data_IF_761130973535
#
_entry.id   IF_761130973535
#
_cell.length_a   1.000
_cell.length_b   1.000
_cell.length_c   1.000
_cell.angle_alpha   90.00
_cell.angle_beta   90.00
_cell.angle_gamma   90.00
#
_symmetry.space_group_name_H-M   'P 1'
#
loop_
_entity.id
_entity.type
_entity.pdbx_description
1 polymer ?
#
# COMPACT_ATOMS: atom_id res chain seq x y z
N UNK A 1 -16.46 -35.65 -19.67
CA UNK A 1 -15.87 -33.95 -19.12
C UNK A 1 -15.71 -34.06 -17.66
N UNK A 2 -14.83 -34.07 -17.14
CA UNK A 2 -14.80 -34.14 -15.41
C UNK A 2 -15.68 -33.18 -14.60
N UNK A 3 -16.30 -33.20 -13.66
CA UNK A 3 -17.30 -32.85 -13.17
C UNK A 3 -16.05 -32.61 -11.88
N UNK A 4 -16.61 -31.21 -11.62
CA UNK A 4 -15.57 -30.44 -10.45
C UNK A 4 -16.42 -29.72 -9.59
N UNK A 5 -15.92 -29.90 -8.53
CA UNK A 5 -16.47 -28.79 -7.74
C UNK A 5 -16.64 -27.27 -7.72
N UNK A 6 -17.42 -26.27 -7.85
CA UNK A 6 -17.54 -25.07 -8.06
C UNK A 6 -16.84 -24.22 -7.36
N UNK A 7 -16.60 -24.45 -6.08
CA UNK A 7 -15.45 -24.01 -5.10
C UNK A 7 -14.36 -24.51 -5.39
N UNK A 8 -14.32 -25.73 -5.64
CA UNK A 8 -12.31 -25.83 -6.23
C UNK A 8 -12.32 -25.40 -7.73
N UNK A 9 -13.30 -25.12 -8.32
CA UNK A 9 -12.71 -24.11 -9.81
C UNK A 9 -12.70 -22.88 -9.53
N UNK A 10 -13.48 -22.21 -8.13
CA UNK A 10 -13.20 -20.74 -8.11
C UNK A 10 -11.86 -20.67 -7.38
N UNK A 11 -11.76 -21.61 -6.77
CA UNK A 11 -10.41 -21.67 -5.92
C UNK A 11 -8.81 -21.83 -7.00
N UNK A 12 -9.47 -22.72 -7.92
CA UNK A 12 -7.96 -22.56 -9.24
C UNK A 12 -8.01 -21.50 -9.84
N UNK A 13 -9.35 -20.71 -10.02
CA UNK A 13 -9.52 -19.48 -11.24
C UNK A 13 -8.74 -18.58 -9.95
N UNK A 14 -8.97 -18.40 -8.69
CA UNK A 14 -8.74 -17.64 -7.58
C UNK A 14 -6.65 -17.48 -7.63
N UNK A 15 -6.03 -18.32 -7.42
CA UNK A 15 -4.69 -19.14 -7.53
C UNK A 15 -4.14 -19.04 -8.82
N UNK A 16 -4.69 -19.23 -9.95
CA UNK A 16 -4.01 -19.40 -11.23
C UNK A 16 -4.19 -17.63 -12.03
N UNK A 17 -5.17 -16.88 -11.42
CA UNK A 17 -5.31 -15.66 -11.52
C UNK A 17 -6.02 -15.41 -13.16
N UNK A 18 -7.27 -16.50 -13.63
CA UNK A 18 -7.12 -16.65 -15.09
C UNK A 18 -8.90 -16.46 -15.13
N UNK A 19 -9.55 -16.20 -16.22
CA UNK A 19 -10.68 -16.45 -16.48
C UNK A 19 -11.22 -17.27 -17.49
N UNK A 20 -10.46 -18.12 -17.79
CA UNK A 20 -10.40 -19.73 -19.03
C UNK A 20 -9.78 -20.73 -18.23
N UNK A 21 -10.69 -21.80 -18.93
CA UNK A 21 -10.12 -22.53 -18.43
C UNK A 21 -8.64 -23.19 -19.51
N UNK A 22 -7.49 -23.41 -18.61
CA UNK A 22 -6.45 -24.09 -19.25
C UNK A 22 -6.70 -25.16 -20.18
N UNK A 23 -7.53 -26.13 -20.56
CA UNK A 23 -7.24 -27.39 -21.05
C UNK A 23 -8.49 -27.25 -22.16
N UNK A 24 -9.55 -25.87 -22.45
CA UNK A 24 -10.42 -26.05 -22.95
C UNK A 24 -10.22 -24.87 -23.57
N UNK A 25 -9.78 -23.55 -22.91
CA UNK A 25 -9.85 -22.38 -23.25
C UNK A 25 -11.62 -21.34 -23.11
N UNK A 26 -12.29 -22.28 -22.44
CA UNK A 26 -13.45 -21.43 -22.16
C UNK A 26 -13.18 -20.81 -21.55
N UNK A 27 -14.11 -19.62 -21.63
CA UNK A 27 -13.94 -18.00 -21.21
C UNK A 27 -15.26 -18.10 -19.61
N UNK A 28 -15.01 -18.22 -17.98
CA UNK A 28 -15.98 -18.40 -17.60
C UNK A 28 -16.48 -16.87 -16.71
N UNK A 29 -17.40 -16.44 -17.11
CA UNK A 29 -17.77 -15.64 -16.20
C UNK A 29 -17.50 -15.04 -14.69
N UNK A 30 -16.88 -14.39 -14.43
CA UNK A 30 -16.11 -13.99 -12.88
C UNK A 30 -16.47 -13.15 -12.06
N UNK A 31 -16.74 -12.47 -11.27
CA UNK A 31 -16.58 -11.18 -10.32
C UNK A 31 -15.63 -11.46 -9.48
N UNK A 32 -14.71 -10.72 -9.69
CA UNK A 32 -13.49 -10.41 -8.71
C UNK A 32 -13.97 -9.70 -7.29
N UNK A 33 -14.39 -9.94 -6.01
CA UNK A 33 -14.58 -9.12 -4.77
C UNK A 33 -13.53 -8.71 -4.21
N UNK A 34 -13.01 -7.95 -3.88
CA UNK A 34 -11.55 -7.46 -2.88
C UNK A 34 -11.94 -8.20 -1.62
N UNK A 35 -10.86 -8.89 -1.10
CA UNK A 35 -11.54 -9.65 0.16
C UNK A 35 -11.54 -8.69 1.23
N UNK A 36 -10.92 -7.68 1.51
CA UNK A 36 -11.06 -7.04 2.57
C UNK A 36 -11.18 -5.24 2.58
N UNK A 37 -11.39 -4.49 3.34
CA UNK A 37 -11.35 -2.75 2.99
C UNK A 37 -10.28 -1.98 3.26
N UNK A 38 -9.82 -1.21 2.19
CA UNK A 38 -8.94 -0.56 2.07
C UNK A 38 -8.03 -0.27 3.09
N UNK A 39 -8.59 0.23 4.52
CA UNK A 39 -7.87 -0.12 5.84
C UNK A 39 -7.54 -1.14 5.97
N UNK A 40 -8.10 -2.21 6.66
CA UNK A 40 -8.10 -3.47 6.99
C UNK A 40 -6.76 -3.99 5.93
N UNK A 41 -7.12 -4.25 4.58
CA UNK A 41 -5.59 -4.68 3.68
C UNK A 41 -4.07 -4.23 3.80
N UNK A 42 -4.50 -2.78 4.34
CA UNK A 42 -3.00 -2.33 4.70
C UNK A 42 -2.38 -2.47 5.71
N UNK A 43 -3.61 -2.90 7.04
CA UNK A 43 -3.16 -3.55 8.43
C UNK A 43 -2.64 -4.73 8.55
N UNK A 44 -3.18 -5.25 7.25
CA UNK A 44 -3.17 -6.91 7.30
C UNK A 44 -1.63 -7.12 6.16
N UNK A 45 -1.58 -6.30 5.53
CA UNK A 45 -0.12 -6.02 4.35
C UNK A 45 0.61 -5.70 5.46
N UNK A 46 1.22 -4.56 6.31
CA UNK A 46 1.70 -4.28 7.20
C UNK A 46 2.04 -5.47 8.73
N UNK A 47 1.18 -6.27 8.73
CA UNK A 47 1.29 -6.79 9.77
C UNK A 47 1.53 -8.66 9.94
N UNK A 48 0.63 -9.15 8.72
CA UNK A 48 0.57 -10.41 8.78
C UNK A 48 1.26 -10.82 7.16
N UNK A 49 2.05 -10.29 6.51
CA UNK A 49 2.51 -10.80 4.92
C UNK A 49 4.03 -11.21 5.63
N UNK A 50 4.27 -11.72 6.37
CA UNK A 50 5.62 -12.00 7.01
C UNK A 50 6.31 -13.36 6.33
N UNK A 51 5.69 -14.60 5.53
CA UNK A 51 6.03 -15.59 5.29
C UNK A 51 7.01 -15.66 3.78
N UNK A 52 6.19 -15.09 2.75
CA UNK A 52 6.95 -14.77 1.24
C UNK A 52 7.50 -14.13 1.01
N UNK A 53 7.32 -12.86 1.62
CA UNK A 53 8.12 -11.36 1.37
C UNK A 53 8.65 -10.92 2.49
N UNK A 54 9.27 -11.65 2.93
CA UNK A 54 10.47 -11.47 4.38
C UNK A 54 11.02 -9.74 4.45
N UNK A 55 12.10 -10.05 3.13
CA UNK A 55 13.07 -9.11 2.65
C UNK A 55 12.74 -7.33 2.27
N UNK A 56 11.21 -7.93 1.56
CA UNK A 56 10.35 -6.65 0.76
C UNK A 56 9.88 -5.48 2.04
N UNK A 57 8.98 -6.70 3.25
CA UNK A 57 8.34 -6.10 4.79
C UNK A 57 9.43 -5.56 5.59
N UNK A 58 10.59 -6.05 5.52
CA UNK A 58 11.46 -5.89 6.41
C UNK A 58 11.96 -4.26 6.01
N UNK A 59 11.65 -3.91 4.68
CA UNK A 59 12.22 -2.65 4.38
C UNK A 59 11.22 -1.60 4.44
N UNK A 60 10.09 -1.68 4.38
CA UNK A 60 8.88 -1.07 5.07
C UNK A 60 8.94 -0.89 6.50
N UNK A 61 9.19 -2.19 7.26
CA UNK A 61 9.26 -1.79 8.60
C UNK A 61 10.74 -0.65 8.82
N UNK A 62 11.19 -0.77 8.29
CA UNK A 62 12.50 -0.15 8.06
C UNK A 62 12.41 1.16 7.94
N UNK A 63 11.53 1.40 6.89
CA UNK A 63 11.56 2.88 6.47
C UNK A 63 10.52 3.65 7.04
N UNK A 64 9.69 2.89 7.94
CA UNK A 64 8.20 3.63 8.70
C UNK A 64 8.90 3.42 9.87
N UNK A 65 9.83 2.86 10.43
CA UNK A 65 10.72 3.58 11.61
C UNK A 65 11.76 4.75 11.89
N UNK A 66 12.39 4.46 10.08
CA UNK A 66 13.48 6.18 9.74
C UNK A 66 12.15 6.93 9.99
N UNK A 67 11.10 6.99 9.10
CA UNK A 67 10.41 8.09 9.24
C UNK A 67 9.87 8.61 10.12
N UNK A 68 9.67 7.26 11.22
CA UNK A 68 8.65 8.03 12.53
C UNK A 68 9.88 8.59 13.51
N UNK A 69 11.10 8.60 13.04
CA UNK A 69 12.17 8.96 13.82
C UNK A 69 12.67 10.20 13.04
N UNK A 70 12.47 10.50 11.87
CA UNK A 70 13.08 11.82 11.41
C UNK A 70 12.27 12.62 11.34
N UNK A 71 11.17 12.48 11.53
CA UNK A 71 9.74 13.71 11.29
C UNK A 71 10.00 14.33 12.29
N UNK A 72 9.66 14.14 14.17
CA UNK A 72 9.91 14.87 14.85
C UNK A 72 11.51 15.47 14.89
N UNK A 73 12.48 14.68 14.36
CA UNK A 73 13.87 15.52 14.16
C UNK A 73 13.94 16.70 13.33
N UNK A 74 13.10 16.53 12.15
CA UNK A 74 13.29 18.22 11.05
C UNK A 74 12.12 18.76 11.81
N UNK A 75 10.87 18.36 12.25
CA UNK A 75 10.25 19.27 12.95
C UNK A 75 11.27 19.79 14.15
N UNK A 76 11.73 19.35 15.02
CA UNK A 76 12.60 20.02 16.22
C UNK A 76 13.40 21.37 15.23
N UNK A 77 14.50 20.99 14.34
CA UNK A 77 15.27 21.48 13.53
C UNK A 77 14.25 22.81 12.83
N UNK A 78 13.35 22.76 12.02
CA UNK A 78 12.94 23.75 11.47
C UNK A 78 11.83 24.79 12.71
N UNK A 79 11.76 24.28 13.73
CA UNK A 79 11.15 24.82 14.84
C UNK A 79 12.32 25.85 15.46
N UNK A 80 13.52 25.88 15.97
CA UNK A 80 15.28 26.25 16.32
C UNK A 80 15.11 27.22 15.24
N UNK A 81 15.05 26.83 14.03
CA UNK A 81 15.17 27.53 13.46
C UNK A 81 14.51 28.89 12.84
N UNK A 82 13.27 28.66 12.99
CA UNK A 82 12.31 29.41 13.10
C UNK A 82 12.56 30.86 14.30
N UNK A 83 12.60 30.27 15.38
CA UNK A 83 12.64 30.99 16.72
C UNK A 83 13.62 31.65 16.40
N UNK A 84 15.27 30.67 16.11
CA UNK A 84 16.42 31.66 15.84
C UNK A 84 16.13 33.22 15.28
N UNK A 85 15.54 32.99 13.79
CA UNK A 85 15.24 33.64 12.65
C UNK A 85 14.58 34.86 13.29
N UNK A 86 13.27 34.60 14.37
CA UNK A 86 12.57 35.78 14.95
C UNK A 86 13.47 36.45 16.16
N UNK A 87 14.61 35.67 16.71
CA UNK A 87 15.21 36.57 17.93
C UNK A 87 16.39 37.25 17.03
N UNK A 88 16.97 36.58 15.77
CA UNK A 88 17.74 37.71 14.76
C UNK A 88 17.00 39.14 13.95
N UNK A 89 15.68 38.89 13.85
CA UNK A 89 14.79 39.70 12.95
C UNK A 89 14.27 40.71 14.32
N UNK A 90 14.37 40.84 15.68
CA UNK A 90 13.64 41.45 16.66
C UNK A 90 14.63 42.01 17.23
N UNK A 91 16.21 41.48 17.16
CA UNK A 91 17.28 42.75 17.96
C UNK A 91 17.91 43.18 17.40
N UNK A 92 17.58 43.74 16.27
CA UNK A 92 17.81 44.78 14.74
C UNK A 92 19.35 45.09 15.29
N UNK A 93 19.76 43.85 14.31
CA UNK A 93 21.48 43.62 14.04
C UNK A 93 21.36 44.36 12.88
N UNK A 94 21.09 45.52 12.53
CA UNK A 94 21.53 46.35 11.66
C UNK A 94 22.29 46.41 11.28
N UNK A 95 23.56 46.55 12.55
CA UNK A 95 25.03 46.63 12.12
C UNK A 95 26.32 45.69 11.55
N UNK A 96 25.30 44.51 11.65
CA UNK A 96 26.15 43.60 10.99
C UNK A 96 25.33 42.46 9.99
N UNK A 97 25.31 43.49 8.75
CA UNK A 97 25.18 42.48 7.29
C UNK A 97 25.65 41.24 7.47
N UNK A 98 26.62 40.41 8.06
CA UNK A 98 27.06 39.11 7.80
C UNK A 98 25.73 37.96 8.56
N UNK A 99 24.96 38.31 9.70
CA UNK A 99 24.59 37.96 10.94
C UNK A 99 22.82 37.89 9.85
N UNK A 100 22.29 38.60 9.12
CA UNK A 100 20.71 38.37 8.29
C UNK A 100 21.57 37.66 7.32
N UNK A 101 22.69 37.56 6.47
CA UNK A 101 22.78 36.47 5.39
C UNK A 101 22.90 34.88 6.10
N UNK A 102 23.59 34.82 6.86
CA UNK A 102 23.48 33.46 7.50
C UNK A 102 22.48 33.05 8.04
N UNK A 103 21.43 33.58 8.43
CA UNK A 103 19.75 33.08 9.00
C UNK A 103 19.10 32.92 7.63
N UNK A 104 19.69 33.79 6.60
CA UNK A 104 18.60 32.93 5.26
C UNK A 104 19.25 32.12 4.41
N UNK A 105 20.11 31.78 4.13
CA UNK A 105 21.13 30.83 4.26
C UNK A 105 20.87 29.68 4.97
N UNK A 106 20.65 29.80 6.21
CA UNK A 106 20.13 29.03 7.29
C UNK A 106 18.85 28.01 7.04
N UNK A 107 17.79 29.33 6.91
CA UNK A 107 16.44 29.01 6.29
C UNK A 107 16.30 28.03 5.09
N UNK A 108 17.23 28.52 3.93
CA UNK A 108 17.13 27.96 3.09
C UNK A 108 17.66 26.51 3.41
N UNK A 109 18.65 26.38 3.90
CA UNK A 109 19.49 24.97 3.53
C UNK A 109 18.44 24.24 4.04
N UNK A 110 17.73 24.11 5.71
CA UNK A 110 16.53 23.95 6.38
C UNK A 110 15.41 23.28 5.07
N UNK A 111 15.03 24.43 4.85
CA UNK A 111 14.08 24.08 3.24
C UNK A 111 14.33 22.93 2.14
N UNK A 112 15.51 22.98 1.73
CA UNK A 112 16.03 22.28 0.65
C UNK A 112 15.95 21.02 2.05
N UNK A 113 16.63 20.77 2.50
CA UNK A 113 16.62 19.21 3.53
C UNK A 113 15.18 19.10 3.72
N UNK A 114 14.02 19.98 4.42
CA UNK A 114 12.85 19.25 4.19
C UNK A 114 12.13 18.72 2.96
N UNK A 115 12.60 19.57 1.57
CA UNK A 115 12.18 19.21 0.46
C UNK A 115 12.93 17.69 0.10
N UNK A 116 13.85 17.60 0.50
CA UNK A 116 14.34 16.41 0.27
C UNK A 116 13.79 15.55 0.74
N UNK A 117 13.60 15.32 1.92
CA UNK A 117 13.03 14.29 2.92
C UNK A 117 11.52 14.06 2.49
N UNK A 118 10.31 15.10 2.00
CA UNK A 118 9.56 15.20 1.17
C UNK A 118 9.35 14.61 0.00
N UNK A 119 10.59 14.41 -0.68
CA UNK A 119 10.65 13.75 -2.11
C UNK A 119 11.01 12.25 -1.82
N UNK A 120 11.98 11.89 -1.10
CA UNK A 120 12.10 10.20 -0.61
C UNK A 120 11.47 9.65 0.29
N UNK A 121 10.17 10.72 0.75
CA UNK A 121 8.85 10.06 1.32
C UNK A 121 8.06 9.60 -0.10
N UNK A 122 7.69 10.20 -0.76
CA UNK A 122 7.03 10.50 -1.90
C UNK A 122 7.35 8.84 -2.42
N UNK A 123 8.48 9.17 -2.96
CA UNK A 123 8.93 7.80 -3.49
C UNK A 123 8.81 6.54 -3.08
N UNK A 124 9.04 6.54 -1.78
CA UNK A 124 9.29 5.67 -0.96
C UNK A 124 7.31 4.93 -0.82
N UNK A 125 6.48 5.97 -0.44
CA UNK A 125 5.03 5.72 -0.42
C UNK A 125 4.47 5.25 -1.85
N UNK A 126 4.88 5.99 -3.15
CA UNK A 126 4.47 5.69 -4.31
C UNK A 126 4.42 3.85 -4.69
N UNK A 127 6.07 3.51 -4.29
CA UNK A 127 6.98 2.28 -4.52
C UNK A 127 5.96 1.62 -3.85
N UNK A 128 5.39 1.57 -2.76
CA UNK A 128 4.84 0.49 -1.50
C UNK A 128 3.10 0.75 -2.10
N UNK A 129 2.81 1.67 -2.41
CA UNK A 129 1.56 1.52 -2.96
C UNK A 129 1.07 0.74 -3.86
N UNK A 130 2.65 0.87 -5.03
CA UNK A 130 1.73 -0.06 -6.57
C UNK A 130 2.33 -1.69 -6.15
N UNK A 131 3.55 -1.83 -5.09
CA UNK A 131 3.51 -3.47 -4.96
C UNK A 131 2.10 -3.85 -4.14
N UNK A 132 1.75 -2.91 -2.56
CA UNK A 132 0.64 -3.11 -2.31
C UNK A 132 -0.69 -3.44 -2.85
N UNK A 133 -1.45 -2.45 -4.11
CA UNK A 133 -1.75 -2.56 -5.19
C UNK A 133 -2.01 -3.58 -5.84
N UNK A 134 -0.51 -4.61 -6.35
CA UNK A 134 -0.48 -5.59 -7.39
C UNK A 134 -0.64 -6.48 -6.39
N UNK A 135 -0.32 -6.62 -4.79
CA UNK A 135 -0.64 -7.75 -4.08
C UNK A 135 -2.20 -7.69 -3.90
N UNK A 136 -2.76 -6.72 -3.51
CA UNK A 136 -4.04 -6.31 -3.48
C UNK A 136 -5.01 -7.39 -4.58
N UNK A 137 -4.54 -6.81 -5.61
CA UNK A 137 -5.43 -7.27 -6.95
C UNK A 137 -5.16 -8.71 -6.78
N UNK A 138 -4.29 -8.94 -6.59
CA UNK A 138 -4.21 -10.71 -6.62
C UNK A 138 -4.70 -11.48 -5.54
N UNK A 139 -4.45 -11.05 -4.20
CA UNK A 139 -5.38 -11.25 -2.83
C UNK A 139 -7.32 -11.00 -3.14
N UNK A 140 -7.79 -11.12 -4.46
CA UNK A 140 -9.09 -11.19 -4.35
C UNK A 140 -9.52 -12.23 -5.11
N UNK A 141 -10.75 -12.28 -3.82
CA UNK A 141 -11.41 -13.78 -3.70
C UNK A 141 -12.50 -13.94 -5.64
N UNK A 142 -12.25 -14.70 -6.28
CA UNK A 142 -12.58 -15.13 -7.29
C UNK A 142 -14.33 -15.26 -7.10
N UNK A 143 -15.57 -15.11 -7.57
CA UNK A 143 -16.84 -16.26 -7.74
C UNK A 143 -17.40 -15.88 -9.16
N UNK A 144 -17.30 -17.17 -9.48
CA UNK A 144 -17.89 -17.55 -10.61
C UNK A 144 -19.81 -16.93 -10.83
N UNK A 145 -20.16 -16.17 -11.92
CA UNK A 145 -21.69 -16.04 -11.98
C UNK A 145 -22.34 -17.09 -12.73
N UNK A 146 -23.25 -17.86 -12.36
CA UNK A 146 -23.86 -18.64 -12.55
C UNK A 146 -25.06 -18.78 -13.06
N UNK A 147 -25.33 -18.74 -14.64
CA UNK A 147 -26.97 -18.51 -15.17
C UNK A 147 -27.69 -18.86 -14.08
N UNK A 148 -29.16 -18.18 -13.38
CA UNK A 148 -30.36 -19.13 -12.90
C UNK A 148 -30.60 -20.44 -12.83
N UNK A 149 -30.83 -20.47 -14.44
CA UNK A 149 -31.27 -22.35 -15.02
C UNK A 149 -29.62 -23.12 -14.20
N UNK A 150 -28.22 -22.70 -14.09
CA UNK A 150 -27.20 -23.74 -13.40
C UNK A 150 -27.66 -23.41 -12.28
N UNK A 151 -27.88 -22.46 -11.01
CA UNK A 151 -28.14 -22.77 -10.01
C UNK A 151 -29.16 -23.73 -9.35
N UNK A 152 -29.93 -23.82 -10.03
CA UNK A 152 -30.88 -24.81 -9.64
C UNK A 152 -30.65 -26.32 -9.91
N UNK A 153 -29.88 -26.46 -11.52
CA UNK A 153 -29.38 -27.26 -11.70
C UNK A 153 -28.08 -28.21 -10.53
N UNK A 154 -27.61 -27.22 -9.97
CA UNK A 154 -26.43 -27.66 -8.99
C UNK A 154 -27.12 -28.06 -7.92
N UNK A 155 -28.04 -27.38 -7.14
CA UNK A 155 -28.82 -27.73 -6.26
C UNK A 155 -29.45 -28.68 -6.18
N UNK A 156 -30.37 -28.96 -7.10
CA UNK A 156 -30.65 -30.32 -7.36
C UNK A 156 -30.11 -31.51 -6.77
N UNK A 157 -28.44 -30.94 -7.67
CA UNK A 157 -27.73 -32.37 -7.97
C UNK A 157 -26.95 -32.67 -6.06
N UNK A 158 -26.80 -31.42 -5.72
CA UNK A 158 -26.43 -31.54 -4.57
C UNK A 158 -27.30 -32.24 -3.69
N UNK A 159 -28.83 -31.54 -3.13
CA UNK A 159 -29.45 -32.50 -2.72
C UNK A 159 -29.71 -34.23 -2.77
N UNK A 160 -29.26 -34.70 -4.34
CA UNK A 160 -29.22 -36.13 -4.62
C UNK A 160 -28.16 -36.72 -4.01
N UNK A 161 -27.00 -36.19 -3.78
CA UNK A 161 -25.86 -36.13 -3.12
C UNK A 161 -25.89 -36.81 -1.62
N UNK A 162 -26.67 -36.58 -1.38
CA UNK A 162 -26.94 -36.32 0.12
C UNK A 162 -28.33 -37.73 0.78
N UNK A 163 -28.30 -37.94 0.13
CA UNK A 163 -29.90 -39.12 0.30
C UNK A 163 -28.91 -40.31 -0.45
#
# INVERSE_FOLDING_TARGET
MGAIHLKCLEHWLEESNRNSCELCGHQFEVRRTPRYHVLHSIIIWVCLNQQQHQLYVRSLKADLVRSIIITPMAMGCSYICIVAADFYAKTNYDNFPPARWTTYLLLAMMSLLLFSYFIWMYMAIQYHQKIWFYWWQKTSTVRVILNPENITSINYKSNISQV
#
